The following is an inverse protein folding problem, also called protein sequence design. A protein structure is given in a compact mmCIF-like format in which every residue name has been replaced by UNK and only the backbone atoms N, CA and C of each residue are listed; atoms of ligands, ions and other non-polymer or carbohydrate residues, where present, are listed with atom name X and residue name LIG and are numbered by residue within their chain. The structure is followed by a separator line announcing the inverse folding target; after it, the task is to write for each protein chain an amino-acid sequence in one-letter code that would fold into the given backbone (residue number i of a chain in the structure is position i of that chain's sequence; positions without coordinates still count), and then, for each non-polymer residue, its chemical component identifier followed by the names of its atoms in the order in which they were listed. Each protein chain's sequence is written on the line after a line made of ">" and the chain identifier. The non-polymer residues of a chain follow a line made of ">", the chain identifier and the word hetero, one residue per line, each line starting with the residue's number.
data_IF_996543208781
#
_entry.id   IF_996543208781
#
_cell.length_a   1.000
_cell.length_b   1.000
_cell.length_c   1.000
_cell.angle_alpha   90.00
_cell.angle_beta   90.00
_cell.angle_gamma   90.00
#
_symmetry.space_group_name_H-M   'P 1'
#
loop_
_entity.id
_entity.type
_entity.pdbx_description
1 polymer ?
#
# COMPACT_ATOMS: atom_id res chain seq x y z
N UNK A 1 15.73 -14.17 75.64
CA UNK A 1 16.50 -13.77 74.59
C UNK A 1 15.34 -13.75 73.51
N UNK A 2 15.51 -12.51 72.61
CA UNK A 2 14.14 -12.15 72.02
C UNK A 2 14.80 -12.97 70.39
N UNK A 3 13.45 -12.66 69.58
CA UNK A 3 13.67 -13.53 68.09
C UNK A 3 13.42 -12.85 67.54
N UNK A 4 14.61 -12.53 66.75
CA UNK A 4 14.52 -11.23 65.20
C UNK A 4 13.32 -11.74 64.87
N UNK A 5 12.88 -10.38 64.49
CA UNK A 5 11.64 -10.29 63.43
C UNK A 5 12.52 -10.67 61.71
N UNK A 6 11.81 -11.22 60.99
CA UNK A 6 12.62 -11.04 59.60
C UNK A 6 11.35 -10.20 58.92
N UNK A 7 11.86 -8.91 58.09
CA UNK A 7 10.79 -8.02 57.57
C UNK A 7 11.29 -8.87 56.18
N UNK A 8 10.08 -9.40 55.97
CA UNK A 8 10.17 -9.65 54.01
C UNK A 8 9.36 -8.07 53.67
N UNK A 9 10.75 -7.86 52.92
CA UNK A 9 10.51 -6.23 52.28
C UNK A 9 9.67 -7.49 50.72
N UNK A 10 8.91 -7.16 50.41
CA UNK A 10 7.87 -7.27 49.16
C UNK A 10 8.40 -6.52 48.23
N UNK A 11 9.25 -6.79 47.19
CA UNK A 11 9.76 -6.33 45.76
C UNK A 11 8.44 -6.50 45.09
N UNK A 12 7.81 -5.20 44.83
CA UNK A 12 6.80 -5.59 43.69
C UNK A 12 7.82 -4.70 42.04
N UNK A 13 7.62 -6.26 41.97
CA UNK A 13 7.95 -6.13 40.70
C UNK A 13 6.83 -5.14 39.70
N UNK A 14 6.79 -4.09 39.53
CA UNK A 14 6.08 -3.32 38.68
C UNK A 14 6.53 -4.27 37.38
N UNK A 15 5.51 -5.12 36.72
CA UNK A 15 5.16 -6.02 35.37
C UNK A 15 4.80 -4.06 34.59
N UNK A 16 5.93 -3.76 34.05
CA UNK A 16 5.30 -2.83 32.56
C UNK A 16 4.93 -3.57 31.73
N UNK A 17 3.49 -4.01 31.78
CA UNK A 17 2.88 -4.34 30.89
C UNK A 17 3.20 -3.37 29.42
N UNK A 18 4.03 -3.39 28.54
CA UNK A 18 4.52 -3.47 27.43
C UNK A 18 3.26 -4.27 26.18
N UNK A 19 2.01 -3.44 26.11
CA UNK A 19 1.21 -3.61 24.94
C UNK A 19 1.70 -3.25 23.93
N UNK A 20 2.74 -3.65 23.29
CA UNK A 20 2.86 -3.81 22.03
C UNK A 20 2.47 -4.85 21.71
N UNK A 21 1.30 -4.44 20.61
CA UNK A 21 0.57 -5.38 19.81
C UNK A 21 1.42 -6.34 19.21
N UNK A 22 1.44 -7.62 18.23
CA UNK A 22 2.29 -8.75 17.81
C UNK A 22 2.76 -7.26 16.55
N UNK A 23 4.10 -8.08 16.12
CA UNK A 23 5.11 -7.08 15.30
C UNK A 23 4.42 -6.98 13.79
N UNK A 24 3.17 -8.24 13.70
CA UNK A 24 2.61 -8.59 12.15
C UNK A 24 1.43 -7.26 12.29
N UNK A 25 0.92 -7.29 13.23
CA UNK A 25 -0.04 -5.91 13.37
C UNK A 25 0.09 -4.76 13.66
N UNK A 26 1.51 -4.28 13.31
CA UNK A 26 2.36 -2.81 13.56
C UNK A 26 2.55 -2.69 12.10
N UNK A 27 3.06 -4.12 11.23
CA UNK A 27 3.13 -4.11 9.96
C UNK A 27 2.06 -3.65 9.44
N UNK A 28 1.04 -3.91 9.36
CA UNK A 28 0.20 -3.70 8.51
C UNK A 28 -0.45 -2.26 8.86
N UNK A 29 -0.70 -1.95 9.99
CA UNK A 29 -1.16 -0.44 10.06
C UNK A 29 -0.17 0.60 9.54
N UNK A 30 0.87 0.26 9.38
CA UNK A 30 1.96 1.17 8.81
C UNK A 30 1.85 1.09 7.26
N UNK A 31 1.45 -0.18 6.80
CA UNK A 31 0.89 -0.32 5.59
C UNK A 31 -0.54 0.75 5.18
N UNK A 32 -0.96 0.58 5.72
CA UNK A 32 -2.62 0.38 5.66
C UNK A 32 -2.59 2.79 5.70
N UNK A 33 -1.14 3.08 6.35
CA UNK A 33 -1.04 4.31 6.91
C UNK A 33 -0.58 5.15 5.63
N UNK A 34 0.88 4.05 4.87
CA UNK A 34 1.36 4.84 4.10
C UNK A 34 0.48 4.21 2.29
N UNK A 35 -0.35 3.62 2.06
CA UNK A 35 -1.77 3.66 1.43
C UNK A 35 -2.74 4.93 1.79
N UNK A 36 -3.05 4.89 2.45
CA UNK A 36 -4.12 6.26 2.95
C UNK A 36 -2.97 8.04 2.28
N UNK A 37 -1.76 8.01 2.89
CA UNK A 37 -1.23 8.87 2.69
C UNK A 37 -1.32 9.19 0.94
N UNK A 38 -0.28 8.04 0.35
CA UNK A 38 -0.10 7.84 -1.03
C UNK A 38 -1.89 8.69 -1.71
N UNK A 39 -2.86 7.88 -1.63
CA UNK A 39 -3.92 8.16 -2.03
C UNK A 39 -4.25 9.70 -1.82
N UNK A 40 -4.70 10.26 -0.37
CA UNK A 40 -4.84 11.54 0.11
C UNK A 40 -3.92 12.60 -1.12
N UNK A 41 -2.59 12.16 -1.73
CA UNK A 41 -1.16 13.25 -2.48
C UNK A 41 -2.59 13.16 -3.65
N UNK A 42 -2.80 11.83 -4.33
CA UNK A 42 -3.54 11.65 -5.44
C UNK A 42 -4.59 12.48 -5.73
N UNK A 43 -5.29 12.72 -4.50
CA UNK A 43 -6.64 13.64 -4.52
C UNK A 43 -6.11 14.97 -4.74
N UNK A 44 -4.96 15.34 -3.71
CA UNK A 44 -4.73 16.88 -4.29
C UNK A 44 -3.91 17.02 -5.47
N UNK A 45 -3.72 15.72 -6.18
CA UNK A 45 -3.10 16.16 -7.53
C UNK A 45 -1.58 16.43 -7.43
N UNK A 46 -1.46 16.21 -6.72
CA UNK A 46 0.17 16.14 -5.77
C UNK A 46 0.78 14.65 -6.33
N UNK A 47 1.15 14.02 -7.90
CA UNK A 47 1.58 13.51 -8.51
C UNK A 47 2.83 12.58 -7.38
N UNK A 48 4.44 13.99 -7.37
CA UNK A 48 5.07 14.36 -6.90
C UNK A 48 5.40 13.23 -5.55
N UNK A 49 4.49 13.60 -4.77
CA UNK A 49 4.72 13.63 -3.27
C UNK A 49 3.95 12.31 -3.26
N UNK A 50 2.82 11.75 -4.13
CA UNK A 50 2.09 10.32 -4.15
C UNK A 50 3.43 9.35 -4.76
N UNK A 51 4.15 9.62 -5.84
CA UNK A 51 5.15 8.80 -5.72
C UNK A 51 6.01 8.38 -5.20
N UNK A 52 6.73 9.52 -4.02
CA UNK A 52 7.43 9.67 -3.03
C UNK A 52 6.84 8.35 -1.93
N UNK A 53 5.81 8.28 -1.62
CA UNK A 53 5.43 7.56 -0.69
C UNK A 53 5.03 5.67 -1.58
N UNK A 54 4.48 5.81 -2.25
CA UNK A 54 4.80 4.59 -3.02
C UNK A 54 5.76 3.87 -3.36
N UNK A 55 6.93 4.54 -3.47
CA UNK A 55 8.09 4.36 -3.72
C UNK A 55 9.07 3.87 -1.93
N UNK A 56 8.63 4.84 -1.34
CA UNK A 56 8.57 4.58 0.19
C UNK A 56 8.28 3.25 0.55
N UNK A 57 6.90 3.24 0.30
CA UNK A 57 6.27 1.78 0.44
C UNK A 57 6.93 0.60 -0.07
N UNK A 58 7.13 0.69 -1.11
CA UNK A 58 7.71 -0.52 -2.09
C UNK A 58 9.52 -0.79 -1.49
N UNK A 59 10.01 0.07 -0.75
CA UNK A 59 11.48 -0.24 -0.19
C UNK A 59 10.75 -0.90 1.09
N UNK A 60 9.81 -0.61 1.71
CA UNK A 60 9.62 -1.54 2.77
C UNK A 60 8.72 -3.20 2.06
N UNK A 61 7.82 -2.73 1.28
CA UNK A 61 7.37 -4.04 0.76
C UNK A 61 7.07 -4.02 -0.43
N UNK A 62 8.61 -4.50 -0.94
CA UNK A 62 9.37 -4.31 -2.69
C UNK A 62 8.24 -4.97 -3.49
N UNK A 63 7.05 -6.06 -3.09
CA UNK A 63 6.38 -6.94 -3.74
C UNK A 63 4.92 -6.41 -3.71
N UNK A 64 4.38 -5.19 -2.86
CA UNK A 64 3.00 -5.30 -3.05
C UNK A 64 2.46 -4.45 -4.15
N UNK A 65 1.35 -5.34 -4.47
CA UNK A 65 1.04 -5.30 -6.23
C UNK A 65 -0.07 -3.69 -5.80
N UNK A 66 -0.69 -3.45 -4.81
CA UNK A 66 -1.13 -2.01 -4.64
C UNK A 66 -0.01 -0.75 -5.12
N UNK A 67 0.69 -0.90 -4.46
CA UNK A 67 1.91 -0.01 -4.30
C UNK A 67 2.44 -0.09 -5.75
N UNK A 68 2.85 -0.92 -6.54
CA UNK A 68 3.43 -1.05 -7.96
C UNK A 68 1.81 -1.00 -8.61
N UNK A 69 0.82 -1.09 -8.37
CA UNK A 69 0.29 -0.08 -9.42
C UNK A 69 -0.36 0.98 -9.41
N UNK A 70 -0.16 0.95 -8.13
CA UNK A 70 -0.22 3.14 -8.11
C UNK A 70 0.42 3.62 -8.59
N UNK A 71 2.30 3.36 -8.83
CA UNK A 71 3.21 3.86 -8.65
C UNK A 71 2.98 3.70 -10.12
N UNK A 72 2.73 2.42 -10.58
CA UNK A 72 2.50 2.33 -12.39
C UNK A 72 1.56 3.78 -13.12
N UNK A 73 0.01 3.78 -12.11
CA UNK A 73 -0.87 4.98 -12.78
C UNK A 73 -0.11 6.21 -12.59
N UNK A 74 0.45 6.81 -11.59
CA UNK A 74 1.27 7.94 -11.68
C UNK A 74 2.57 8.14 -12.81
N UNK A 75 3.54 7.20 -13.17
CA UNK A 75 4.08 7.24 -14.41
C UNK A 75 4.09 7.07 -15.53
N UNK A 76 2.40 6.60 -15.75
CA UNK A 76 1.47 6.44 -16.89
C UNK A 76 0.98 7.56 -17.19
N UNK A 77 0.64 8.61 -16.43
CA UNK A 77 0.18 10.25 -15.83
C UNK A 77 1.14 10.94 -16.29
N UNK A 78 2.48 10.80 -15.72
CA UNK A 78 3.83 11.18 -16.53
C UNK A 78 4.01 11.17 -17.59
N UNK A 79 3.47 10.13 -18.53
CA UNK A 79 3.47 9.65 -19.70
C UNK A 79 4.84 8.77 -19.76
N UNK A 80 5.67 8.26 -18.70
CA UNK A 80 7.27 7.32 -18.35
C UNK A 80 5.82 5.58 -18.85
N UNK A 81 5.50 5.26 -20.28
CA UNK A 81 4.47 4.68 -20.20
C UNK A 81 5.17 2.85 -20.28
N UNK A 82 6.32 3.44 -20.86
CA UNK A 82 7.75 1.78 -20.65
C UNK A 82 8.01 1.47 -19.20
N UNK A 83 7.88 2.25 -18.13
CA UNK A 83 8.57 2.08 -16.84
C UNK A 83 6.90 1.89 -16.04
N UNK A 84 5.90 2.61 -16.40
CA UNK A 84 4.56 1.59 -15.97
C UNK A 84 4.12 0.25 -16.00
N UNK A 85 4.99 0.17 -17.62
CA UNK A 85 4.11 -1.30 -17.91
C UNK A 85 5.11 -2.34 -16.95
N UNK A 86 6.47 -2.16 -16.68
CA UNK A 86 7.07 -2.62 -15.70
C UNK A 86 7.17 -2.73 -14.56
N UNK A 87 6.29 -1.54 -13.86
CA UNK A 87 5.83 -2.15 -12.56
C UNK A 87 4.57 -2.45 -12.49
N UNK A 88 3.07 -2.66 -13.77
CA UNK A 88 2.30 -2.98 -13.38
C UNK A 88 1.97 -4.50 -13.70
N UNK A 89 3.13 -4.98 -14.95
CA UNK A 89 3.94 -6.57 -15.38
C UNK A 89 4.10 -7.30 -13.52
N UNK A 90 4.97 -6.74 -13.16
CA UNK A 90 4.97 -6.97 -11.23
C UNK A 90 4.15 -6.92 -10.41
N UNK A 91 3.42 -6.22 -10.61
CA UNK A 91 2.06 -6.31 -9.43
C UNK A 91 1.66 -7.10 -10.13
N UNK A 92 1.43 -7.33 -11.27
CA UNK A 92 0.45 -8.83 -11.75
C UNK A 92 0.87 -10.25 -11.40
N UNK A 93 1.76 -10.27 -11.46
CA UNK A 93 2.89 -11.27 -11.14
C UNK A 93 2.49 -11.82 -9.70
N UNK A 94 2.12 -10.73 -9.08
CA UNK A 94 1.91 -10.76 -7.18
C UNK A 94 0.12 -10.65 -6.95
N UNK A 95 -0.61 -10.40 -8.26
CA UNK A 95 -1.97 -9.75 -7.77
C UNK A 95 -2.86 -11.12 -7.71
N UNK A 96 -2.56 -12.35 -7.70
CA UNK A 96 -3.26 -13.72 -8.45
C UNK A 96 -3.20 -14.31 -6.35
N UNK A 97 -4.63 -14.19 -6.05
CA UNK A 97 -4.62 -14.57 -4.40
C UNK A 97 -4.56 -13.38 -4.01
N UNK A 98 -4.22 -12.34 -4.43
CA UNK A 98 -4.36 -11.22 -3.36
C UNK A 98 -5.51 -11.13 -2.86
N UNK A 99 -5.73 -11.12 -0.90
CA UNK A 99 -7.29 -11.37 -0.37
C UNK A 99 -7.10 -9.77 0.07
N UNK A 100 -7.39 -9.21 -0.62
CA UNK A 100 -7.98 -7.62 -0.21
C UNK A 100 -8.91 -7.15 -1.31
N UNK A 101 -9.71 -6.84 -0.67
CA UNK A 101 -10.75 -5.72 -1.84
C UNK A 101 -10.10 -4.55 -1.91
N UNK A 102 -10.42 -4.47 -2.98
CA UNK A 102 -9.76 -2.73 -3.64
C UNK A 102 -10.68 -1.94 -4.05
N UNK A 103 -10.97 -0.36 -3.49
CA UNK A 103 -11.82 0.18 -4.19
C UNK A 103 -10.29 0.79 -5.25
N UNK A 104 -11.15 1.25 -6.59
CA UNK A 104 -10.70 2.37 -7.28
C UNK A 104 -10.78 2.90 -7.86
N UNK A 105 -9.87 4.39 -7.80
CA UNK A 105 -10.59 5.59 -8.59
C UNK A 105 -9.70 5.57 -10.09
N UNK A 106 -10.26 6.09 -11.04
CA UNK A 106 -9.91 5.85 -12.85
C UNK A 106 -9.76 7.35 -12.97
N UNK A 107 -8.94 7.91 -12.44
CA UNK A 107 -9.04 9.64 -12.69
C UNK A 107 -7.62 9.86 -13.75
N UNK A 108 -6.99 9.00 -13.55
CA UNK A 108 -5.00 9.40 -14.17
C UNK A 108 -5.66 8.86 -16.00
N UNK A 109 -6.11 9.61 -16.63
CA UNK A 109 -6.03 9.26 -18.31
C UNK A 109 -6.52 8.15 -18.29
N UNK A 110 -7.69 7.39 -17.42
CA UNK A 110 -8.29 6.45 -17.70
C UNK A 110 -7.33 4.86 -16.99
N UNK A 111 -6.40 5.62 -16.69
CA UNK A 111 -5.67 4.38 -15.39
C UNK A 111 -6.10 4.41 -14.21
N UNK A 112 -6.09 3.24 -13.62
CA UNK A 112 -6.98 3.39 -12.61
C UNK A 112 -5.91 2.93 -11.31
N UNK A 113 -5.81 3.54 -10.07
CA UNK A 113 -5.38 3.16 -8.57
C UNK A 113 -6.39 2.76 -7.97
N UNK A 114 -5.28 1.68 -7.05
CA UNK A 114 -6.19 1.00 -6.34
C UNK A 114 -6.01 1.48 -4.54
N UNK A 115 -6.98 1.97 -4.14
CA UNK A 115 -6.49 2.43 -2.56
C UNK A 115 -7.38 2.00 -1.87
N UNK A 116 -7.55 2.16 -0.34
CA UNK A 116 -8.09 0.96 0.72
C UNK A 116 -8.25 -0.56 0.68
N UNK A 117 -7.91 -0.85 0.90
CA UNK A 117 -8.01 -2.66 1.57
C UNK A 117 -9.02 -2.65 2.20
N UNK A 118 -10.54 -2.57 1.83
CA UNK A 118 -11.64 -3.21 3.30
C UNK A 118 -11.70 -4.59 3.33
N UNK A 119 -11.29 -4.97 4.69
CA UNK A 119 -11.87 -6.28 5.08
C UNK A 119 -12.88 -7.03 4.68
N UNK A 120 -13.94 -5.73 5.03
CA UNK A 120 -15.99 -5.77 4.94
C UNK A 120 -16.44 -5.50 3.85
N UNK A 121 -15.74 -5.16 2.47
CA UNK A 121 -16.38 -5.45 1.61
C UNK A 121 -16.60 -6.27 0.74
N UNK A 122 -18.14 -7.01 0.42
CA UNK A 122 -18.43 -7.33 -0.24
C UNK A 122 -18.34 -7.31 -1.81
N UNK A 123 -18.24 -5.97 -2.07
CA UNK A 123 -18.35 -5.45 -3.61
C UNK A 123 -17.06 -4.50 -3.73
N UNK A 124 -15.82 -5.41 -4.08
CA UNK A 124 -14.50 -4.71 -4.64
C UNK A 124 -14.26 -5.34 -6.06
N UNK A 125 -13.44 -5.19 -6.78
CA UNK A 125 -12.98 -5.21 -7.60
C UNK A 125 -11.73 -6.43 -7.67
N UNK A 126 -11.46 -7.42 -8.07
CA UNK A 126 -10.53 -7.74 -8.01
C UNK A 126 -9.00 -7.15 -8.62
N UNK A 127 -8.26 -7.35 -7.95
CA UNK A 127 -7.06 -6.39 -7.89
C UNK A 127 -6.36 -6.99 -9.02
N UNK A 128 -6.01 -8.14 -9.88
CA UNK A 128 -5.78 -8.75 -10.64
C UNK A 128 -6.42 -8.19 -12.02
N UNK A 129 -7.95 -8.36 -12.10
CA UNK A 129 -8.71 -7.48 -13.08
C UNK A 129 -8.40 -6.17 -13.65
N UNK A 130 -8.33 -5.58 -12.24
CA UNK A 130 -7.59 -4.01 -12.01
C UNK A 130 -6.54 -3.64 -12.95
N UNK A 131 -5.71 -4.52 -12.29
CA UNK A 131 -3.73 -4.39 -13.10
C UNK A 131 -4.04 -4.79 -15.02
N UNK A 132 -4.22 -5.95 -15.05
CA UNK A 132 -5.00 -5.96 -16.38
C UNK A 132 -5.54 -5.20 -16.98
N UNK A 133 -6.31 -4.55 -16.67
CA UNK A 133 -7.13 -3.31 -17.27
C UNK A 133 -5.82 -2.28 -17.53
N UNK A 134 -5.54 -1.37 -16.28
CA UNK A 134 -4.12 -0.80 -16.37
C UNK A 134 -3.22 -1.05 -17.57
N UNK A 135 -2.97 -2.40 -17.45
CA UNK A 135 -2.07 -2.62 -18.67
C UNK A 135 -2.15 -2.18 -20.26
N UNK A 136 -3.95 -2.96 -20.14
CA UNK A 136 -4.22 -2.45 -21.61
C UNK A 136 -4.69 -1.08 -21.88
N UNK A 137 -4.74 -0.07 -20.80
CA UNK A 137 -4.97 1.21 -21.02
C UNK A 137 -3.58 2.13 -21.11
N UNK A 138 -2.22 1.26 -20.41
CA UNK A 138 -0.82 2.04 -20.92
C UNK A 138 -0.44 1.62 -22.28
N UNK A 139 -0.68 0.34 -22.93
CA UNK A 139 -0.21 0.08 -24.27
C UNK A 139 -1.43 1.15 -25.14
N UNK A 140 -2.61 1.71 -24.93
CA UNK A 140 -2.53 2.25 -25.71
C UNK A 140 -2.77 3.25 -25.64
N UNK A 141 -2.30 3.87 -24.85
CA UNK A 141 -1.69 5.28 -24.56
C UNK A 141 -0.32 5.26 -25.01
N UNK A 142 0.65 4.24 -24.85
CA UNK A 142 1.69 4.23 -25.58
C UNK A 142 1.86 4.05 -27.13
N UNK A 143 0.42 3.72 -27.83
CA UNK A 143 0.44 3.28 -29.09
C UNK A 143 0.01 4.61 -29.95
N UNK A 144 -0.52 5.32 -29.05
CA UNK A 144 -1.44 6.64 -29.36
C UNK A 144 -0.19 7.74 -30.21
N UNK A 145 -0.42 8.28 -30.70
CA UNK A 145 0.71 9.22 -31.58
C UNK A 145 -0.06 10.72 -30.70
N UNK A 146 1.00 11.20 -29.55
CA UNK A 146 0.75 12.19 -28.84
C UNK A 146 0.42 13.51 -29.92
N UNK A 147 -0.91 14.14 -29.69
CA UNK A 147 -1.33 15.23 -30.37
C UNK A 147 -0.34 16.45 -29.23
N UNK A 148 0.37 16.86 -30.33
CA UNK A 148 1.36 17.95 -29.68
C UNK A 148 0.28 19.20 -29.76
#
# INVERSE_FOLDING_TARGET
>A
MPRPVVKCAAILLGLALVTGGPAWAQVDRNLAALLNSGYEMLERGDLDRAQKVYEEMLRHYPENPVALNNLAAILAKKGKYEEALDYLNRALGRAKGYKGVVDRVCDLESVCTAFRVSQDSMVGSDLEDLIKSNILMVKMACASPRRR
#
